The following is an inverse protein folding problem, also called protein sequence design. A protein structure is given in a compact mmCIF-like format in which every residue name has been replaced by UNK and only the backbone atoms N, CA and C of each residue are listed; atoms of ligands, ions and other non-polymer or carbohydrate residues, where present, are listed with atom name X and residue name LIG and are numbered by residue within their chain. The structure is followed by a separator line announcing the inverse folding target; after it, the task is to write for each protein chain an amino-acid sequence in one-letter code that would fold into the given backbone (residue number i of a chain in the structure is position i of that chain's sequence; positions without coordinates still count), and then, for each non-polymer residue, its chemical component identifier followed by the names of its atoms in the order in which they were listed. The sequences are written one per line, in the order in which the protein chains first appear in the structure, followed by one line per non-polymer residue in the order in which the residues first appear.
data_IF_923137616342
#
_entry.id   IF_923137616342
#
_cell.length_a   1.000
_cell.length_b   1.000
_cell.length_c   1.000
_cell.angle_alpha   90.00
_cell.angle_beta   90.00
_cell.angle_gamma   90.00
#
_symmetry.space_group_name_H-M   'P 1'
#
loop_
_entity.id
_entity.type
_entity.pdbx_description
1 polymer ?
#
# COMPACT_ATOMS: atom_id res chain seq x y z
N UNK A 1 -7.91 5.51 13.87
CA UNK A 1 -6.91 5.27 13.43
C UNK A 1 -7.15 4.99 11.98
N UNK A 2 -5.96 4.98 10.96
CA UNK A 2 -6.35 4.39 9.94
C UNK A 2 -5.48 2.97 9.63
N UNK A 3 -6.22 2.13 9.16
CA UNK A 3 -5.51 0.92 8.33
C UNK A 3 -5.22 1.42 6.87
N UNK A 4 -4.00 0.47 6.25
CA UNK A 4 -4.07 0.39 4.89
C UNK A 4 -3.36 -0.66 4.91
N UNK A 5 -4.01 -1.56 3.74
CA UNK A 5 -3.15 -2.41 2.93
C UNK A 5 -2.54 -2.31 1.84
N UNK A 6 -1.61 -3.14 1.71
CA UNK A 6 -0.31 -3.12 1.00
C UNK A 6 -0.64 -4.82 0.24
N UNK A 7 -1.26 -5.27 -0.86
CA UNK A 7 -1.36 -6.73 -1.34
C UNK A 7 0.03 -7.16 -1.76
N UNK A 8 0.28 -7.93 -1.85
CA UNK A 8 1.64 -8.70 -2.28
C UNK A 8 1.29 -9.61 -3.45
N UNK A 9 1.69 -9.20 -4.80
CA UNK A 9 1.58 -10.69 -5.81
C UNK A 9 2.32 -11.73 -4.81
N UNK A 10 1.41 -12.72 -4.74
CA UNK A 10 2.03 -14.06 -4.74
C UNK A 10 3.30 -14.82 -5.84
N UNK A 11 4.00 -14.09 -6.04
CA UNK A 11 4.92 -14.82 -7.16
C UNK A 11 6.24 -14.44 -6.77
N UNK A 12 6.79 -15.15 -6.07
CA UNK A 12 8.15 -15.75 -6.35
C UNK A 12 9.12 -14.98 -4.83
N UNK A 13 9.49 -16.34 -3.97
CA UNK A 13 10.28 -16.30 -2.87
C UNK A 13 11.39 -14.88 -2.88
N UNK A 14 11.38 -14.03 -1.82
CA UNK A 14 12.88 -13.26 -1.85
C UNK A 14 12.71 -11.94 -2.51
N UNK A 15 11.64 -11.16 -1.52
CA UNK A 15 11.46 -9.64 -1.40
C UNK A 15 12.06 -9.34 -0.55
N UNK A 16 13.39 -8.85 0.19
CA UNK A 16 13.77 -8.53 0.83
C UNK A 16 13.11 -7.08 1.31
N UNK A 17 13.03 -6.79 2.72
CA UNK A 17 11.77 -5.83 3.11
C UNK A 17 12.86 -4.05 3.77
N UNK A 18 13.69 -4.61 2.67
CA UNK A 18 14.40 -3.19 2.19
C UNK A 18 14.51 -2.32 1.13
N UNK A 19 13.63 -1.24 1.29
CA UNK A 19 13.51 -0.67 0.04
C UNK A 19 12.21 -1.03 -1.37
N UNK A 20 10.91 -1.10 -0.64
CA UNK A 20 9.95 -0.65 -1.58
C UNK A 20 10.33 1.13 -1.90
N UNK A 21 11.21 1.01 -3.21
CA UNK A 21 10.91 1.96 -3.67
C UNK A 21 9.62 2.44 -4.68
N UNK A 22 8.70 3.26 -3.44
CA UNK A 22 7.58 3.79 -4.02
C UNK A 22 7.62 5.15 -5.08
N UNK A 23 8.75 5.27 -5.16
CA UNK A 23 8.76 6.65 -5.96
C UNK A 23 9.73 6.61 -7.24
N UNK A 24 10.22 5.33 -7.79
CA UNK A 24 10.43 5.58 -9.05
C UNK A 24 10.33 4.80 -9.90
N UNK A 25 9.56 4.95 -10.91
CA UNK A 25 9.03 3.91 -12.09
C UNK A 25 10.69 4.04 -13.10
N UNK A 26 11.51 3.12 -12.52
CA UNK A 26 12.82 2.89 -13.55
C UNK A 26 12.75 1.81 -14.38
N UNK A 27 12.74 1.97 -16.01
CA UNK A 27 12.69 0.90 -16.68
C UNK A 27 13.88 0.15 -17.01
N UNK A 28 14.06 -0.95 -17.52
CA UNK A 28 14.75 -1.94 -18.02
C UNK A 28 13.74 -2.22 -19.04
N UNK A 29 13.55 -2.15 -20.62
CA UNK A 29 12.69 -3.00 -21.72
C UNK A 29 13.43 -3.87 -21.93
N UNK A 30 12.96 -5.05 -21.96
CA UNK A 30 13.01 -5.96 -23.22
C UNK A 30 11.66 -5.94 -23.94
N UNK A 31 11.47 -6.17 -25.22
CA UNK A 31 10.02 -6.32 -25.91
C UNK A 31 9.94 -7.84 -26.20
N UNK A 32 8.74 -8.53 -25.89
CA UNK A 32 8.36 -9.46 -27.10
C UNK A 32 6.44 -9.47 -26.30
N UNK A 33 6.21 -8.87 -28.09
CA UNK A 33 4.98 -9.26 -28.41
C UNK A 33 4.23 -10.49 -28.22
N UNK A 34 3.34 -11.52 -27.95
CA UNK A 34 2.47 -11.52 -28.97
C UNK A 34 1.03 -12.57 -27.59
N UNK A 35 -0.10 -12.66 -28.45
CA UNK A 35 -0.92 -13.49 -27.73
C UNK A 35 -2.20 -12.96 -26.89
N UNK A 36 -3.04 -13.06 -27.92
CA UNK A 36 -4.67 -12.84 -27.70
C UNK A 36 -5.24 -13.95 -27.38
N UNK A 37 -6.50 -13.97 -26.34
CA UNK A 37 -7.45 -14.33 -26.24
C UNK A 37 -7.97 -15.97 -26.52
N UNK A 38 -8.52 -15.83 -25.09
CA UNK A 38 -9.71 -17.34 -24.64
C UNK A 38 -10.82 -16.97 -24.86
N UNK A 39 -12.04 -18.20 -25.27
CA UNK A 39 -13.32 -18.03 -24.96
C UNK A 39 -13.95 -18.93 -26.37
N UNK A 40 -14.85 -19.89 -25.50
CA UNK A 40 -15.75 -20.35 -24.89
C UNK A 40 -15.88 -21.68 -24.26
N UNK A 41 -15.88 -22.19 -22.83
CA UNK A 41 -17.28 -23.20 -22.86
C UNK A 41 -18.36 -23.27 -22.78
N UNK A 42 -19.20 -23.73 -23.46
CA UNK A 42 -20.95 -24.06 -23.79
C UNK A 42 -21.64 -23.82 -22.38
N UNK A 43 -22.45 -23.10 -22.61
CA UNK A 43 -23.73 -22.83 -21.36
C UNK A 43 -24.90 -24.28 -21.12
N UNK A 44 -24.63 -24.82 -20.16
CA UNK A 44 -26.01 -25.91 -19.62
C UNK A 44 -27.12 -25.24 -20.01
N UNK A 45 -28.06 -26.32 -20.63
CA UNK A 45 -29.24 -25.53 -20.80
C UNK A 45 -30.02 -25.46 -19.57
N UNK A 46 -31.38 -24.83 -19.92
CA UNK A 46 -32.63 -24.35 -19.03
C UNK A 46 -32.80 -25.58 -17.87
N UNK A 47 -33.36 -25.45 -16.82
CA UNK A 47 -33.84 -26.32 -15.77
C UNK A 47 -35.48 -26.12 -16.44
N UNK A 48 -36.07 -27.50 -16.24
CA UNK A 48 -37.53 -27.59 -16.61
C UNK A 48 -38.03 -26.71 -15.39
N UNK A 49 -38.98 -26.48 -16.19
CA UNK A 49 -40.16 -25.49 -15.78
C UNK A 49 -40.81 -26.06 -14.21
N UNK A 50 -41.29 -25.50 -13.46
CA UNK A 50 -41.58 -26.00 -12.16
C UNK A 50 -43.47 -26.11 -12.56
N UNK A 51 -44.17 -26.89 -12.00
CA UNK A 51 -45.45 -26.94 -11.45
C UNK A 51 -46.37 -26.04 -11.53
N UNK A 52 -47.79 -25.87 -11.34
CA UNK A 52 -48.28 -24.70 -11.29
C UNK A 52 -48.56 -24.64 -9.78
N UNK A 53 -48.16 -23.26 -9.05
CA UNK A 53 -48.42 -22.77 -7.30
C UNK A 53 -49.94 -23.14 -7.54
N UNK A 54 -50.49 -23.78 -6.48
CA UNK A 54 -51.84 -23.43 -5.55
C UNK A 54 -52.40 -21.97 -5.39
N UNK A 55 -53.52 -21.96 -5.65
CA UNK A 55 -53.55 -20.50 -5.31
C UNK A 55 -53.45 -19.74 -3.85
N UNK A 56 -52.50 -19.28 -3.76
CA UNK A 56 -52.54 -18.65 -2.07
C UNK A 56 -54.06 -17.84 -1.68
N UNK A 57 -54.12 -18.48 -0.39
CA UNK A 57 -55.63 -17.56 0.39
C UNK A 57 -54.91 -16.10 0.35
N UNK A 58 -56.22 -15.53 0.36
CA UNK A 58 -56.13 -13.60 0.83
C UNK A 58 -55.47 -13.77 2.09
N UNK A 59 -54.31 -12.63 1.42
CA UNK A 59 -53.30 -11.98 2.87
C UNK A 59 -53.95 -11.62 4.01
N UNK A 60 -53.83 -11.56 4.88
CA UNK A 60 -54.21 -11.54 6.39
C UNK A 60 -54.26 -9.88 6.58
N UNK A 61 -54.79 -9.67 7.32
CA UNK A 61 -54.84 -8.13 7.67
C UNK A 61 -53.60 -7.30 8.02
N UNK A 62 -53.12 -6.55 8.03
CA UNK A 62 -51.53 -5.87 8.38
C UNK A 62 -51.98 -5.97 9.42
N UNK A 63 -50.68 -6.14 10.32
CA UNK A 63 -50.53 -6.08 11.62
C UNK A 63 -50.24 -4.85 12.24
N UNK A 64 -50.19 -4.37 13.31
CA UNK A 64 -50.33 -2.65 13.88
C UNK A 64 -48.74 -2.95 13.70
N UNK A 65 -48.50 -1.42 13.45
CA UNK A 65 -47.26 -1.30 13.32
C UNK A 65 -45.77 -1.30 14.44
N UNK A 66 -45.00 -2.25 14.26
CA UNK A 66 -43.83 -2.74 15.20
C UNK A 66 -43.59 -1.50 15.85
N UNK A 67 -42.93 -1.60 17.39
CA UNK A 67 -42.10 -0.38 17.91
C UNK A 67 -41.28 -0.16 16.97
N UNK A 68 -41.04 1.15 16.42
CA UNK A 68 -40.13 1.56 15.59
C UNK A 68 -38.23 0.75 15.76
N UNK A 69 -38.08 0.38 15.26
CA UNK A 69 -36.59 -0.79 15.25
C UNK A 69 -35.57 0.51 14.81
N UNK A 70 -34.92 1.40 15.69
CA UNK A 70 -34.12 2.14 15.23
C UNK A 70 -33.03 1.61 15.12
N UNK A 71 -32.55 1.06 13.83
CA UNK A 71 -31.35 0.57 12.91
C UNK A 71 -29.97 0.48 13.97
N UNK A 72 -29.51 -0.53 13.83
CA UNK A 72 -28.17 -0.57 14.42
C UNK A 72 -27.07 0.34 14.47
N UNK A 73 -26.08 0.96 14.79
CA UNK A 73 -25.23 2.12 14.70
C UNK A 73 -24.01 0.89 13.28
N UNK A 74 -24.03 1.46 12.55
CA UNK A 74 -23.28 1.13 11.40
C UNK A 74 -23.62 0.23 10.21
N UNK A 75 -25.18 0.50 10.25
CA UNK A 75 -25.70 0.64 8.84
C UNK A 75 -25.90 1.60 8.06
N UNK A 76 -26.67 1.46 6.39
CA UNK A 76 -26.94 2.47 5.94
C UNK A 76 -27.87 3.51 6.19
N UNK A 77 -29.05 2.96 6.84
CA UNK A 77 -29.95 4.05 7.75
C UNK A 77 -29.11 4.47 9.10
N UNK A 78 -28.03 4.27 9.69
CA UNK A 78 -27.56 4.72 11.00
C UNK A 78 -25.86 4.54 10.92
N UNK A 79 -25.48 5.35 9.78
CA UNK A 79 -24.07 5.39 9.85
C UNK A 79 -23.44 5.92 10.96
N UNK A 80 -22.41 5.42 10.98
CA UNK A 80 -21.78 5.93 12.32
C UNK A 80 -20.06 6.96 11.52
N UNK A 81 -19.65 7.70 12.76
CA UNK A 81 -18.72 8.79 11.99
C UNK A 81 -17.75 8.46 12.00
N UNK A 82 -17.36 7.15 12.63
CA UNK A 82 -15.86 6.56 12.51
C UNK A 82 -15.87 4.93 12.50
N UNK A 83 -14.89 4.03 12.77
CA UNK A 83 -14.94 2.72 13.83
C UNK A 83 -14.77 2.74 15.04
N UNK A 84 -13.91 3.68 15.31
CA UNK A 84 -13.69 3.94 17.22
C UNK A 84 -15.21 4.64 17.55
N UNK A 85 -16.15 5.35 16.87
CA UNK A 85 -17.04 5.88 17.58
C UNK A 85 -18.35 4.64 17.25
N UNK A 86 -18.31 3.73 16.27
CA UNK A 86 -18.55 2.29 16.07
C UNK A 86 -18.30 1.54 17.64
N UNK A 87 -17.07 1.74 17.64
CA UNK A 87 -16.69 0.61 18.81
C UNK A 87 -17.01 1.20 20.12
N UNK A 88 -17.33 2.61 20.01
CA UNK A 88 -18.03 2.84 21.47
C UNK A 88 -19.96 2.92 21.66
N UNK A 89 -20.35 2.18 20.79
CA UNK A 89 -21.65 2.28 20.51
C UNK A 89 -22.40 0.34 21.02
N UNK A 90 -20.66 -0.02 21.40
CA UNK A 90 -21.06 -1.40 21.54
C UNK A 90 -20.66 -2.69 20.41
N UNK A 91 -20.16 -2.26 19.17
CA UNK A 91 -20.18 -3.14 18.30
C UNK A 91 -18.51 -3.75 18.81
N UNK A 92 -18.29 -4.90 18.79
CA UNK A 92 -16.83 -5.55 19.01
C UNK A 92 -16.14 -6.47 18.17
N UNK A 93 -16.86 -6.42 16.99
CA UNK A 93 -16.37 -7.60 15.76
C UNK A 93 -15.84 -6.43 14.73
N UNK A 94 -14.65 -7.36 14.19
CA UNK A 94 -14.51 -6.85 12.91
C UNK A 94 -15.40 -7.24 11.59
N UNK A 95 -15.52 -6.23 11.08
CA UNK A 95 -16.13 -6.45 9.83
C UNK A 95 -16.35 -5.21 8.91
N UNK A 96 -17.22 -5.63 7.38
CA UNK A 96 -17.63 -4.18 6.93
C UNK A 96 -18.93 -3.40 8.03
N UNK A 97 -18.68 -2.05 7.45
CA UNK A 97 -20.00 -0.95 8.46
C UNK A 97 -19.90 0.27 7.28
N UNK A 98 -21.06 0.51 7.75
CA UNK A 98 -21.06 2.21 6.95
C UNK A 98 -21.00 3.43 7.94
N UNK A 99 -19.92 4.34 7.44
CA UNK A 99 -19.22 5.16 7.40
C UNK A 99 -20.17 6.13 7.00
N UNK A 100 -20.12 7.73 7.76
CA UNK A 100 -20.54 9.16 7.38
C UNK A 100 -19.45 10.12 7.58
N UNK A 101 -18.76 10.33 6.23
CA UNK A 101 -17.66 11.95 6.44
C UNK A 101 -18.51 13.14 6.86
N UNK A 102 -17.31 13.81 7.66
CA UNK A 102 -18.42 15.47 8.02
C UNK A 102 -18.85 15.82 6.53
N UNK A 103 -18.92 15.42 5.28
CA UNK A 103 -19.41 16.37 4.21
C UNK A 103 -21.27 15.50 4.17
N UNK A 104 -21.43 14.47 4.87
CA UNK A 104 -22.41 13.66 5.29
C UNK A 104 -22.30 12.17 3.57
N UNK A 105 -21.61 12.55 3.08
CA UNK A 105 -21.25 11.12 2.27
C UNK A 105 -21.21 9.52 2.95
N UNK A 106 -22.17 9.07 2.67
CA UNK A 106 -21.97 7.86 3.64
C UNK A 106 -20.78 6.57 2.43
N UNK A 107 -20.46 6.07 3.59
CA UNK A 107 -19.90 5.10 2.59
C UNK A 107 -19.26 3.58 3.55
N UNK A 108 -19.06 2.86 2.55
CA UNK A 108 -18.22 1.47 3.43
C UNK A 108 -17.08 0.92 3.57
N UNK A 109 -16.88 0.82 4.70
CA UNK A 109 -15.64 0.25 4.90
C UNK A 109 -15.00 -1.00 5.73
N UNK A 110 -13.80 -1.60 6.30
CA UNK A 110 -13.67 -2.61 7.07
C UNK A 110 -13.04 -1.81 8.35
N UNK A 111 -13.75 -2.15 9.29
CA UNK A 111 -13.24 -2.27 10.60
C UNK A 111 -12.48 -2.98 11.83
N UNK A 112 -11.50 -2.69 11.82
CA UNK A 112 -10.72 -3.51 12.52
C UNK A 112 -10.90 -3.06 13.76
N UNK A 113 -11.96 -4.19 14.99
CA UNK A 113 -12.36 -3.75 16.19
C UNK A 113 -11.63 -4.22 17.57
N UNK A 114 -10.62 -5.28 16.95
CA UNK A 114 -9.91 -6.50 17.86
C UNK A 114 -7.97 -6.15 18.06
N UNK A 115 -7.46 -5.42 16.98
CA UNK A 115 -6.22 -5.34 16.93
C UNK A 115 -5.90 -4.34 18.23
N UNK A 116 -6.85 -3.62 18.92
CA UNK A 116 -5.90 -2.62 19.63
C UNK A 116 -7.35 -2.98 20.78
N UNK A 117 -7.13 -2.75 22.32
CA UNK A 117 -7.76 -2.93 22.69
C UNK A 117 -9.30 -1.97 23.47
N UNK A 118 -8.72 -0.59 23.14
CA UNK A 118 -9.51 0.46 23.97
C UNK A 118 -9.72 1.13 22.02
N UNK A 119 -9.33 1.14 21.12
CA UNK A 119 -9.21 1.35 19.65
C UNK A 119 -9.59 1.09 18.95
N UNK A 120 -10.05 1.39 17.82
CA UNK A 120 -10.34 0.51 16.22
C UNK A 120 -10.06 1.64 15.47
N UNK A 121 -9.60 0.55 14.50
CA UNK A 121 -8.70 1.07 12.87
C UNK A 121 -9.88 0.76 11.87
N UNK A 122 -9.57 2.17 11.19
CA UNK A 122 -10.48 2.05 9.86
C UNK A 122 -10.02 1.97 8.37
N UNK A 123 -10.21 0.99 7.74
CA UNK A 123 -9.64 0.59 6.58
C UNK A 123 -9.75 2.25 5.40
N UNK A 124 -8.97 2.89 4.92
CA UNK A 124 -9.22 3.78 3.81
C UNK A 124 -8.43 3.48 3.34
N UNK A 125 -7.62 2.87 2.74
CA UNK A 125 -7.23 2.29 1.08
C UNK A 125 -5.90 1.13 1.10
N UNK A 126 -6.01 0.59 0.02
CA UNK A 126 -5.39 -0.72 0.03
C UNK A 126 -4.35 -0.27 -1.54
N UNK A 127 -3.19 -0.61 -1.56
CA UNK A 127 -2.42 -0.41 -2.49
C UNK A 127 -2.22 -2.09 -3.32
N UNK A 128 -2.76 -2.01 -4.49
CA UNK A 128 -2.59 -3.38 -5.07
C UNK A 128 -2.06 -3.29 -6.12
N UNK A 129 -0.85 -4.44 -6.72
CA UNK A 129 -0.41 -4.50 -7.70
C UNK A 129 -1.17 -5.74 -8.69
N UNK A 130 -1.78 -5.06 -10.08
CA UNK A 130 -2.66 -6.14 -11.09
C UNK A 130 -1.49 -6.71 -11.89
N UNK A 131 -0.76 -6.16 -12.27
CA UNK A 131 0.19 -6.27 -13.17
C UNK A 131 1.45 -6.04 -12.92
N UNK A 132 2.71 -6.81 -12.32
CA UNK A 132 3.79 -6.16 -12.33
C UNK A 132 4.91 -6.31 -13.44
N UNK A 133 4.51 -6.72 -14.73
CA UNK A 133 5.06 -6.39 -15.91
C UNK A 133 4.34 -5.18 -16.48
N UNK A 134 3.27 -4.45 -16.57
CA UNK A 134 2.68 -3.35 -16.39
C UNK A 134 3.07 -2.23 -15.80
N UNK A 135 4.16 -1.69 -16.65
CA UNK A 135 4.80 -0.28 -15.71
C UNK A 135 3.82 1.05 -16.04
N UNK A 136 3.67 1.55 -15.50
CA UNK A 136 2.47 2.56 -15.12
C UNK A 136 1.18 2.50 -15.85
N UNK A 137 0.18 1.46 -15.94
CA UNK A 137 -0.14 0.95 -16.95
C UNK A 137 -1.74 0.66 -16.27
N UNK A 138 -2.95 0.73 -16.72
CA UNK A 138 -4.24 0.40 -16.64
C UNK A 138 -4.18 -0.17 -15.16
N UNK A 139 -5.16 0.59 -14.32
CA UNK A 139 -5.05 -0.25 -12.59
C UNK A 139 -3.45 0.28 -11.99
N UNK A 140 -2.71 0.93 -12.19
CA UNK A 140 -1.89 1.54 -11.43
C UNK A 140 -1.93 3.18 -10.70
N UNK A 141 -2.70 2.87 -9.79
CA UNK A 141 -3.79 4.08 -9.49
C UNK A 141 -3.01 5.00 -8.59
N UNK A 142 -2.39 4.36 -7.69
CA UNK A 142 -1.06 4.65 -6.87
C UNK A 142 -0.07 5.77 -7.23
N UNK A 143 0.69 5.35 -8.52
CA UNK A 143 1.11 5.67 -9.29
C UNK A 143 0.88 6.58 -10.87
N UNK A 144 0.71 5.94 -11.75
CA UNK A 144 0.09 6.58 -13.27
C UNK A 144 -0.34 5.25 -13.91
N UNK A 145 -1.93 5.76 -14.52
CA UNK A 145 -2.12 4.87 -15.41
C UNK A 145 -2.18 5.64 -16.75
N UNK A 146 -0.83 6.44 -16.94
CA UNK A 146 -0.50 7.13 -18.25
C UNK A 146 0.62 6.57 -19.02
N UNK A 147 1.32 5.33 -18.10
CA UNK A 147 3.11 5.65 -18.41
C UNK A 147 3.66 6.67 -17.58
N UNK A 148 5.05 5.90 -18.02
CA UNK A 148 6.19 6.93 -17.13
C UNK A 148 6.40 8.42 -17.79
N UNK A 149 5.24 9.10 -18.34
CA UNK A 149 5.18 10.30 -18.40
C UNK A 149 5.37 10.93 -17.16
N UNK A 150 6.19 12.55 -17.71
CA UNK A 150 5.96 13.57 -16.77
C UNK A 150 4.53 14.13 -16.06
N UNK A 151 3.46 13.91 -15.58
CA UNK A 151 2.71 13.81 -15.51
C UNK A 151 2.86 15.07 -14.26
N UNK A 152 2.40 16.35 -14.45
CA UNK A 152 1.97 17.66 -13.73
C UNK A 152 1.06 17.34 -12.61
N UNK A 153 0.02 16.43 -12.85
CA UNK A 153 -1.61 16.12 -12.39
C UNK A 153 -1.31 16.23 -10.74
N UNK A 154 -2.34 16.38 -10.36
CA UNK A 154 -2.30 16.10 -8.44
C UNK A 154 -2.14 13.92 -8.23
N UNK A 155 -1.45 13.88 -7.74
CA UNK A 155 -1.49 12.56 -7.44
C UNK A 155 -3.05 11.45 -6.63
N UNK A 156 -3.10 10.41 -6.82
CA UNK A 156 -3.59 9.95 -5.75
C UNK A 156 -4.05 9.91 -4.16
N UNK A 157 -2.88 10.11 -4.14
CA UNK A 157 -1.96 10.22 -2.33
C UNK A 157 -2.65 11.70 -2.11
N UNK A 158 -2.30 12.72 -2.66
CA UNK A 158 -3.20 14.17 -2.82
C UNK A 158 -4.30 14.89 -3.34
N UNK A 159 -5.27 13.29 -4.22
CA UNK A 159 -6.32 13.93 -4.68
C UNK A 159 -7.08 13.58 -3.06
N UNK A 160 -8.75 14.28 -4.06
CA UNK A 160 -9.91 13.30 -2.57
C UNK A 160 -10.18 12.27 -3.52
N UNK A 161 -9.54 12.01 -4.63
CA UNK A 161 -10.74 10.87 -5.18
C UNK A 161 -10.52 9.69 -4.41
N UNK A 162 -11.94 8.79 -4.61
CA UNK A 162 -12.07 7.85 -4.66
C UNK A 162 -12.08 6.58 -5.02
N UNK A 163 -11.72 4.91 -4.99
CA UNK A 163 -11.53 4.17 -6.10
C UNK A 163 -11.86 2.67 -5.39
N UNK A 164 -12.36 1.97 -6.09
CA UNK A 164 -12.69 0.94 -5.32
C UNK A 164 -13.95 0.49 -4.31
N UNK A 165 -14.17 -1.03 -4.60
CA UNK A 165 -15.12 -1.24 -2.94
C UNK A 165 -14.15 -1.79 -2.34
N UNK A 166 -14.83 -2.04 -0.81
CA UNK A 166 -13.77 -2.60 0.59
C UNK A 166 -13.99 -3.79 0.08
N UNK A 167 -14.95 -4.73 -0.61
CA UNK A 167 -14.51 -6.48 -0.38
C UNK A 167 -13.77 -6.47 -1.85
N UNK A 168 -13.26 -6.02 -2.68
CA UNK A 168 -12.32 -6.32 -3.82
C UNK A 168 -10.88 -5.62 -3.05
N UNK A 169 -10.73 -4.85 -2.20
CA UNK A 169 -9.95 -4.14 -1.37
C UNK A 169 -8.35 -5.16 -1.73
N UNK A 170 -8.54 -6.54 -1.65
CA UNK A 170 -7.60 -7.50 -1.86
C UNK A 170 -7.04 -7.82 -3.38
N UNK A 171 -7.65 -7.54 -4.68
CA UNK A 171 -8.22 -7.50 -5.96
C UNK A 171 -8.10 -6.25 -6.96
N UNK A 172 -8.39 -5.51 -5.97
CA UNK A 172 -7.88 -4.14 -6.74
C UNK A 172 -7.49 -2.99 -5.82
N UNK A 173 -7.02 -2.21 -6.35
CA UNK A 173 -6.84 -0.78 -5.55
C UNK A 173 -8.03 -0.07 -4.70
N UNK A 174 -8.20 0.33 -3.61
CA UNK A 174 -9.25 0.72 -2.78
C UNK A 174 -9.09 2.30 -2.39
N UNK A 175 -9.99 2.69 -2.45
CA UNK A 175 -9.36 4.56 -1.83
C UNK A 175 -10.75 4.92 -1.44
N UNK A 176 -11.38 5.45 0.04
CA UNK A 176 -12.50 5.85 0.84
C UNK A 176 -12.13 7.15 0.98
N UNK A 177 -13.53 8.16 1.66
CA UNK A 177 -13.66 9.43 1.66
C UNK A 177 -12.46 9.26 3.15
N UNK A 178 -12.70 8.18 4.32
CA UNK A 178 -11.78 8.28 5.45
C UNK A 178 -10.71 8.78 4.94
N UNK A 179 -9.92 8.49 4.27
CA UNK A 179 -8.58 8.77 3.69
C UNK A 179 -8.17 10.20 3.75
N UNK A 180 -9.27 10.95 2.98
CA UNK A 180 -8.94 12.41 3.68
C UNK A 180 -9.32 13.43 4.48
N UNK A 181 -10.90 12.11 5.24
CA UNK A 181 -11.56 13.30 6.26
C UNK A 181 -11.60 12.41 7.46
N UNK A 182 -10.91 11.58 7.52
CA UNK A 182 -11.25 11.04 9.03
C UNK A 182 -9.43 11.32 10.17
N UNK A 183 -10.27 12.21 10.79
CA UNK A 183 -9.04 12.58 11.57
C UNK A 183 -8.57 11.49 12.67
N UNK A 184 -6.74 11.39 12.72
CA UNK A 184 -6.54 10.23 13.12
C UNK A 184 -5.25 10.70 13.20
N UNK A 185 -4.63 9.38 14.31
CA UNK A 185 -2.97 9.99 14.71
C UNK A 185 -2.40 9.18 14.16
N UNK A 186 -2.66 7.55 13.95
CA UNK A 186 -1.73 6.52 13.49
C UNK A 186 -2.06 5.93 12.38
N UNK A 187 -1.18 5.47 11.94
CA UNK A 187 -1.52 4.24 10.65
C UNK A 187 -0.80 2.93 11.20
N UNK A 188 -1.25 2.04 10.41
CA UNK A 188 -1.86 0.70 10.61
C UNK A 188 -1.54 -0.05 8.82
N UNK A 189 -0.42 -0.83 9.05
CA UNK A 189 -0.16 -1.56 7.46
C UNK A 189 -0.53 -2.74 8.22
N UNK A 190 -1.39 -3.47 7.09
CA UNK A 190 -1.46 -5.00 7.08
C UNK A 190 -0.70 -5.62 5.51
N UNK A 191 -0.07 -6.55 5.25
CA UNK A 191 0.25 -7.58 4.25
C UNK A 191 -0.44 -8.31 3.68
N UNK A 192 -1.64 -8.43 2.91
CA UNK A 192 -2.52 -9.67 2.69
C UNK A 192 -2.18 -9.85 1.11
N UNK A 193 -2.15 -11.22 1.37
CA UNK A 193 -2.14 -11.55 -0.28
C UNK A 193 -3.70 -11.29 -1.18
N UNK A 194 -3.03 -11.27 -2.30
CA UNK A 194 -3.48 -10.72 -3.30
C UNK A 194 -5.29 -11.81 -3.48
N UNK A 195 -6.68 -11.53 -3.61
CA UNK A 195 -7.87 -12.35 -3.47
C UNK A 195 -8.14 -12.82 -2.37
N UNK A 196 -7.32 -12.48 -1.61
CA UNK A 196 -7.88 -13.14 0.01
C UNK A 196 -9.41 -12.33 0.58
N UNK A 197 -10.25 -13.00 0.64
CA UNK A 197 -11.87 -12.40 0.97
C UNK A 197 -11.85 -12.00 2.52
N UNK A 198 -12.72 -10.64 2.82
CA UNK A 198 -12.51 -9.65 3.44
C UNK A 198 -12.96 -10.79 5.10
N UNK A 199 -13.56 -11.78 5.19
CA UNK A 199 -13.65 -12.46 6.69
C UNK A 199 -12.46 -12.93 6.79
N UNK A 200 -11.58 -12.82 6.13
CA UNK A 200 -10.07 -13.80 6.57
C UNK A 200 -9.11 -13.04 6.41
N UNK A 201 -8.64 -11.81 5.96
CA UNK A 201 -8.06 -10.33 5.69
C UNK A 201 -7.00 -10.41 6.75
N UNK A 202 -7.78 -10.58 7.64
CA UNK A 202 -6.39 -10.12 9.07
C UNK A 202 -5.75 -11.45 9.21
N UNK A 203 -6.20 -12.51 9.65
CA UNK A 203 -5.96 -14.48 9.62
C UNK A 203 -4.90 -14.61 8.55
N UNK A 204 -5.07 -14.23 7.06
CA UNK A 204 -3.81 -14.19 6.37
C UNK A 204 -3.14 -13.48 5.94
N UNK A 205 -3.09 -12.04 6.90
CA UNK A 205 -1.88 -10.95 7.14
C UNK A 205 -0.90 -11.58 7.38
N UNK A 206 0.64 -11.47 6.57
CA UNK A 206 1.65 -12.02 6.43
C UNK A 206 2.33 -10.97 7.52
N UNK A 207 2.22 -9.92 7.84
CA UNK A 207 2.63 -8.29 8.38
C UNK A 207 1.48 -7.63 8.61
N UNK A 208 1.51 -7.41 9.97
CA UNK A 208 0.71 -6.32 10.71
C UNK A 208 1.32 -5.55 11.59
N UNK A 209 1.60 -4.27 11.25
CA UNK A 209 2.58 -3.51 12.19
C UNK A 209 1.75 -2.14 12.16
N UNK A 210 1.68 -1.26 13.58
CA UNK A 210 1.19 -0.32 13.58
C UNK A 210 1.99 0.97 14.50
N UNK A 211 1.87 2.18 14.28
CA UNK A 211 2.43 3.45 15.06
C UNK A 211 1.41 3.57 15.79
N UNK A 212 2.60 4.10 17.12
CA UNK A 212 2.12 4.52 18.58
C UNK A 212 2.13 5.70 18.77
N UNK A 213 3.03 6.52 18.43
CA UNK A 213 3.81 8.08 18.60
C UNK A 213 2.70 8.94 18.03
N UNK A 214 1.50 8.86 17.57
CA UNK A 214 0.45 9.82 17.09
C UNK A 214 1.29 10.20 16.04
N UNK A 215 2.32 10.26 15.14
CA UNK A 215 2.88 11.47 14.32
C UNK A 215 1.82 11.91 13.27
N UNK A 216 0.93 11.01 12.95
CA UNK A 216 -0.35 11.96 12.15
C UNK A 216 -1.01 13.04 12.47
N UNK A 217 -1.09 13.30 13.95
CA UNK A 217 -1.61 14.10 14.62
C UNK A 217 -1.38 15.99 13.90
N UNK A 218 -0.41 15.75 13.41
CA UNK A 218 0.11 17.21 13.06
C UNK A 218 -0.54 17.05 11.34
N UNK A 219 -0.28 16.15 10.89
CA UNK A 219 -1.30 16.22 9.34
C UNK A 219 -2.60 16.17 9.71
N UNK A 220 -3.77 15.66 10.67
CA UNK A 220 -4.23 14.80 10.70
C UNK A 220 -4.99 14.23 10.15
N UNK A 221 -4.70 14.20 8.73
CA UNK A 221 -5.03 12.76 7.52
C UNK A 221 -4.11 12.13 6.77
N UNK A 222 -4.05 10.81 6.44
CA UNK A 222 -3.17 10.86 5.03
C UNK A 222 -3.11 11.56 4.15
N UNK A 223 -3.89 11.99 3.61
CA UNK A 223 -3.93 13.20 2.43
C UNK A 223 -3.20 14.27 3.24
N UNK A 224 -3.40 15.08 4.34
CA UNK A 224 -2.99 15.95 4.65
C UNK A 224 -1.51 15.51 4.58
N UNK A 225 -1.07 14.47 5.25
CA UNK A 225 0.97 13.88 5.10
C UNK A 225 1.27 14.52 3.61
N UNK A 226 0.64 13.88 2.82
CA UNK A 226 0.91 13.70 1.42
C UNK A 226 0.31 15.51 0.84
N UNK A 227 -0.06 16.21 1.27
CA UNK A 227 -0.05 17.41 0.64
C UNK A 227 1.07 18.28 0.89
N UNK A 228 1.59 17.74 2.55
CA UNK A 228 2.96 18.08 3.03
C UNK A 228 4.21 17.20 2.42
N UNK A 229 4.13 17.01 2.12
CA UNK A 229 5.29 15.80 1.18
C UNK A 229 4.81 15.26 -0.09
N UNK A 230 4.26 15.98 -1.19
CA UNK A 230 4.28 15.77 -1.74
C UNK A 230 4.74 14.32 -2.76
N UNK A 231 4.12 13.02 -3.46
CA UNK A 231 4.75 12.13 -4.37
C UNK A 231 4.53 12.66 -6.19
N UNK A 232 5.51 13.26 -6.42
CA UNK A 232 5.45 14.08 -7.74
C UNK A 232 6.69 13.35 -8.11
N UNK A 233 6.84 13.05 -9.79
CA UNK A 233 7.88 12.61 -10.31
C UNK A 233 8.85 13.97 -9.92
N UNK A 234 9.58 13.60 -10.48
CA UNK A 234 11.01 14.78 -10.54
C UNK A 234 11.17 15.59 -11.78
N UNK A 235 11.12 16.53 -12.28
CA UNK A 235 11.24 16.85 -13.65
C UNK A 235 12.66 16.25 -14.00
N UNK A 236 13.14 15.31 -15.33
CA UNK A 236 14.26 14.76 -15.74
C UNK A 236 15.48 16.16 -16.01
N UNK A 237 14.92 17.31 -16.09
CA UNK A 237 15.75 18.43 -16.15
C UNK A 237 16.67 18.83 -14.60
N UNK A 238 15.82 18.60 -13.64
CA UNK A 238 16.22 18.76 -12.60
C UNK A 238 17.58 17.27 -12.04
N UNK A 239 17.17 16.08 -12.35
CA UNK A 239 17.74 14.48 -12.15
C UNK A 239 19.16 15.11 -13.20
N UNK A 240 18.51 15.17 -14.65
CA UNK A 240 20.00 15.57 -15.36
C UNK A 240 21.08 16.58 -14.70
N UNK A 241 20.80 17.86 -13.95
CA UNK A 241 21.40 18.53 -13.19
C UNK A 241 22.39 17.55 -12.19
N UNK A 242 21.36 17.56 -11.49
CA UNK A 242 22.14 16.43 -10.72
C UNK A 242 22.91 15.45 -11.04
N UNK A 243 23.05 14.38 -11.53
CA UNK A 243 23.53 13.82 -12.38
C UNK A 243 25.01 14.51 -12.75
N UNK A 244 24.52 15.38 -14.06
CA UNK A 244 26.05 16.71 -14.23
C UNK A 244 27.13 16.81 -13.04
N UNK A 245 26.44 17.49 -11.96
CA UNK A 245 26.90 17.75 -10.70
C UNK A 245 27.79 16.88 -9.79
N UNK A 246 26.75 15.80 -10.14
CA UNK A 246 27.85 14.58 -9.56
C UNK A 246 28.62 13.99 -10.32
N UNK A 247 28.83 13.68 -11.50
CA UNK A 247 29.14 13.20 -12.07
C UNK A 247 30.75 14.34 -12.63
N UNK A 248 30.57 16.02 -12.18
CA UNK A 248 31.24 16.97 -12.03
C UNK A 248 32.35 16.48 -10.70
N UNK A 249 31.86 16.32 -9.89
CA UNK A 249 32.71 15.50 -8.50
C UNK A 249 33.22 14.91 -8.70
N UNK A 250 32.87 13.46 -8.96
CA UNK A 250 33.11 12.15 -9.10
C UNK A 250 34.87 12.57 -9.80
N UNK A 251 34.37 13.65 -11.01
CA UNK A 251 35.52 13.35 -12.20
C UNK A 251 36.63 13.95 -11.79
N UNK A 252 36.45 14.94 -10.23
CA UNK A 252 37.40 15.78 -9.18
C UNK A 252 37.72 14.98 -8.36
N UNK A 253 37.20 13.47 -8.12
CA UNK A 253 37.61 13.04 -7.03
C UNK A 253 39.29 12.70 -6.46
N UNK A 254 39.66 12.44 -7.42
CA UNK A 254 40.86 12.67 -7.31
C UNK A 254 41.82 13.90 -6.84
N UNK A 255 41.39 14.69 -7.69
CA UNK A 255 42.27 16.25 -7.06
C UNK A 255 41.64 16.76 -5.83
N UNK A 256 40.15 16.51 -5.30
CA UNK A 256 40.35 16.58 -4.02
C UNK A 256 40.73 15.98 -3.46
N UNK A 257 40.98 14.70 -2.91
CA UNK A 257 41.71 13.23 -2.12
C UNK A 257 43.34 13.59 -2.04
N UNK A 258 43.55 14.30 -3.11
CA UNK A 258 45.25 14.76 -3.10
C UNK A 258 45.70 15.99 -2.21
N UNK A 259 44.75 16.46 -2.16
CA UNK A 259 44.80 17.77 -0.94
C UNK A 259 44.90 16.76 0.57
N UNK A 260 44.56 16.05 0.80
CA UNK A 260 44.01 15.57 2.01
C UNK A 260 45.85 14.77 2.54
N UNK A 261 46.35 15.03 3.24
CA UNK A 261 47.49 14.31 4.23
C UNK A 261 47.42 12.80 4.55
N UNK A 262 48.49 12.08 3.98
CA UNK A 262 47.97 10.36 4.63
C UNK A 262 47.04 9.91 3.88
N UNK A 263 46.17 10.46 2.85
CA UNK A 263 45.11 9.90 1.93
C UNK A 263 45.36 8.62 1.20
N UNK A 264 45.07 7.26 1.80
CA UNK A 264 45.20 6.19 1.12
C UNK A 264 44.40 5.73 0.06
N UNK A 265 44.24 5.94 -1.46
CA UNK A 265 43.56 5.80 -2.40
C UNK A 265 43.07 4.07 -2.32
N UNK A 266 42.15 3.49 -2.21
CA UNK A 266 41.70 2.02 -2.64
C UNK A 266 41.15 2.49 -4.12
N UNK A 267 42.27 1.42 -4.50
CA UNK A 267 42.02 1.08 -6.15
C UNK A 267 40.80 -0.50 -6.60
N UNK A 268 39.73 0.06 -7.10
CA UNK A 268 39.06 -1.61 -6.98
C UNK A 268 39.36 -1.86 -8.81
N UNK A 269 40.05 -3.33 -8.63
CA UNK A 269 40.12 -4.17 -9.76
C UNK A 269 38.76 -4.85 -10.11
N UNK A 270 38.14 -4.26 -10.96
CA UNK A 270 37.11 -5.38 -11.83
C UNK A 270 37.07 -4.99 -12.92
N UNK A 271 36.66 -6.00 -13.73
CA UNK A 271 36.12 -5.58 -15.42
C UNK A 271 34.36 -6.29 -15.25
N UNK A 272 33.76 -4.86 -14.68
CA UNK A 272 32.24 -5.55 -14.66
C UNK A 272 31.27 -4.06 -14.35
N UNK A 273 29.98 -5.04 -13.96
CA UNK A 273 29.35 -4.09 -13.36
C UNK A 273 29.82 -3.26 -12.10
N UNK A 274 29.76 -2.39 -10.92
CA UNK A 274 30.79 -1.68 -10.32
C UNK A 274 30.18 -1.80 -8.76
N UNK A 275 28.94 -2.43 -8.70
CA UNK A 275 28.13 -2.36 -7.52
C UNK A 275 28.64 -3.40 -6.64
N UNK A 276 29.48 -4.63 -6.76
CA UNK A 276 30.27 -5.34 -5.86
C UNK A 276 31.49 -5.67 -5.72
N UNK A 277 32.51 -5.51 -6.70
CA UNK A 277 34.00 -5.97 -5.74
C UNK A 277 35.17 -4.51 -5.74
N UNK A 278 35.93 -4.69 -4.94
CA UNK A 278 37.21 -4.32 -4.54
C UNK A 278 38.16 -5.07 -5.29
N UNK A 279 38.87 -4.70 -5.66
CA UNK A 279 40.24 -5.39 -5.80
C UNK A 279 41.46 -4.73 -5.59
N UNK A 280 42.43 -4.89 -4.57
CA UNK A 280 44.17 -4.49 -4.32
C UNK A 280 44.65 -5.87 -3.99
N UNK A 281 44.45 -6.84 -4.38
CA UNK A 281 45.71 -7.68 -4.40
C UNK A 281 45.92 -7.72 -2.49
N UNK A 282 45.06 -7.42 -1.80
CA UNK A 282 45.12 -7.52 -0.44
C UNK A 282 44.16 -8.32 1.02
N UNK A 283 44.41 -8.95 1.51
CA UNK A 283 43.37 -9.39 2.53
C UNK A 283 42.39 -8.06 3.12
N UNK A 284 41.37 -7.75 2.96
CA UNK A 284 40.39 -6.38 3.15
C UNK A 284 39.32 -7.13 4.42
N UNK A 285 38.26 -6.37 4.65
CA UNK A 285 37.08 -6.69 5.76
C UNK A 285 36.24 -7.64 5.52
N UNK A 286 36.02 -7.79 3.78
CA UNK A 286 35.26 -8.58 2.98
C UNK A 286 35.66 -9.80 2.64
N UNK A 287 36.81 -9.99 2.33
CA UNK A 287 37.58 -11.58 1.97
C UNK A 287 38.49 -11.91 2.84
N UNK A 288 38.67 -11.88 4.29
CA UNK A 288 38.87 -12.62 5.38
C UNK A 288 40.33 -11.95 6.25
N UNK A 289 40.83 -10.87 5.45
CA UNK A 289 41.90 -10.29 5.85
C UNK A 289 41.54 -9.39 7.22
N UNK A 290 40.73 -8.96 7.81
CA UNK A 290 40.58 -7.77 9.09
C UNK A 290 40.19 -8.73 9.98
N UNK A 291 41.29 -9.55 10.69
CA UNK A 291 40.30 -10.58 12.11
C UNK A 291 40.61 -8.92 13.38
N UNK A 292 39.59 -8.76 13.40
CA UNK A 292 39.11 -8.10 14.92
C UNK A 292 39.69 -8.86 15.85
N UNK A 293 40.96 -9.15 16.38
CA UNK A 293 41.04 -9.61 17.41
C UNK A 293 41.06 -8.40 19.05
N UNK A 294 40.10 -8.78 19.49
CA UNK A 294 40.00 -8.09 21.08
C UNK A 294 40.71 -9.43 22.18
N UNK A 295 41.80 -9.09 23.00
CA UNK A 295 41.77 -9.63 24.53
C UNK A 295 40.92 -9.16 25.16
N UNK A 296 40.31 -9.82 25.50
CA UNK A 296 39.43 -10.01 26.93
C UNK A 296 40.64 -10.74 28.05
N UNK A 297 41.09 -9.59 29.17
CA UNK A 297 42.14 -9.63 30.07
C UNK A 297 43.65 -9.54 29.31
N UNK A 298 44.25 -8.13 29.45
CA UNK A 298 45.51 -7.89 29.17
C UNK A 298 46.61 -8.80 29.76
N UNK A 299 47.27 -9.03 28.18
CA UNK A 299 49.03 -9.66 29.15
C UNK A 299 49.67 -9.71 27.51
N UNK A 300 50.86 -9.01 27.82
CA UNK A 300 51.62 -8.85 27.03
C UNK A 300 52.49 -9.74 26.10
#
# INVERSE_FOLDING_TARGET
MLLVYITLLSAIGAINAHTLDMGSCSCSCSNDRTGLRASNEGEPGPPGKAGPEGANGPPGPPGPPGPGFSASVGTPSNPAVSCNALRASGNALDGIYYLRSPAGTIYETFCDMTSTRDRAWTLVGSVHENNIMGNCSLGDKWSSEEGNVSSTGITSWESRTVFGNVESATSEDFKNPAFFSLNSRNIMLWHVPNETPMEAIKQQSKYQYKTSNNFLAQYQTLHGLFRNYPLHKVPEKLVNMVNQLMFAVISRANEMVAGIPNFHPYTYDCSGDRVSCISDGGSDVFDTGNKLQYSINGGS
#
